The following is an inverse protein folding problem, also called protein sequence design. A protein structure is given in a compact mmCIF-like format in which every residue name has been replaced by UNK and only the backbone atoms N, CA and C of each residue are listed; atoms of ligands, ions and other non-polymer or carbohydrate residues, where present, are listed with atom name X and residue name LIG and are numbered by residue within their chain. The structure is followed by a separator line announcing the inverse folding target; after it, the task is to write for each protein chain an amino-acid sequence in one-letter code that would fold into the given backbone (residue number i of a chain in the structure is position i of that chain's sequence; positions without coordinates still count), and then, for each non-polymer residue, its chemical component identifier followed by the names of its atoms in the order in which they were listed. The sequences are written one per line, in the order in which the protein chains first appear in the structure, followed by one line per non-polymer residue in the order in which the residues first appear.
data_IF_843021429243
#
_entry.id   IF_843021429243
#
_cell.length_a   1.000
_cell.length_b   1.000
_cell.length_c   1.000
_cell.angle_alpha   90.00
_cell.angle_beta   90.00
_cell.angle_gamma   90.00
#
_symmetry.space_group_name_H-M   'P 1'
#
loop_
_entity.id
_entity.type
_entity.pdbx_description
1 polymer ?
#
# COMPACT_ATOMS: atom_id res chain seq x y z
N UNK A 1 4.17 5.30 13.75
CA UNK A 1 3.71 4.55 13.20
C UNK A 1 4.49 2.72 13.35
N UNK A 2 5.51 2.85 13.16
CA UNK A 2 6.52 1.66 13.46
C UNK A 2 7.12 1.64 15.20
N UNK A 3 7.35 2.63 15.50
CA UNK A 3 7.82 2.79 16.80
C UNK A 3 6.22 2.31 17.65
N UNK A 4 5.10 2.47 17.49
CA UNK A 4 4.05 2.37 18.02
C UNK A 4 3.85 0.95 18.06
N UNK A 5 3.30 0.37 17.03
CA UNK A 5 3.56 -0.69 16.93
C UNK A 5 4.14 -2.11 18.19
N UNK A 6 5.81 -1.11 18.01
CA UNK A 6 7.01 -2.75 18.94
C UNK A 6 7.19 -1.95 20.28
N UNK A 7 6.53 -1.01 20.48
CA UNK A 7 7.04 -0.11 22.11
C UNK A 7 5.70 0.56 22.52
N UNK A 8 4.93 1.30 21.58
CA UNK A 8 4.16 1.94 22.23
C UNK A 8 4.40 3.53 22.34
N UNK A 9 4.20 4.58 21.66
CA UNK A 9 4.32 5.93 21.92
C UNK A 9 4.30 6.46 23.04
N UNK A 10 4.93 7.24 24.07
CA UNK A 10 5.07 7.95 25.15
C UNK A 10 3.81 8.99 25.41
N UNK A 11 3.06 9.53 24.24
CA UNK A 11 1.70 9.91 24.91
C UNK A 11 0.65 9.72 24.18
N UNK A 12 0.18 8.27 24.12
CA UNK A 12 -0.71 7.69 24.17
C UNK A 12 -2.13 7.27 25.12
N UNK A 13 -1.18 7.93 26.34
CA UNK A 13 -2.67 8.27 27.07
C UNK A 13 -2.78 10.06 27.19
N UNK A 14 -2.65 10.20 26.39
CA UNK A 14 -2.88 11.73 26.32
C UNK A 14 -4.18 12.50 25.32
N UNK A 15 -5.28 13.01 26.14
CA UNK A 15 -6.26 13.89 25.39
C UNK A 15 -5.72 15.05 24.97
N UNK A 16 -5.51 15.79 25.92
CA UNK A 16 -5.15 17.07 25.09
C UNK A 16 -4.26 17.71 24.27
N UNK A 17 -4.51 17.97 22.96
CA UNK A 17 -3.53 17.98 21.80
C UNK A 17 -2.40 19.02 22.15
N UNK A 18 -2.25 19.82 22.89
CA UNK A 18 -0.96 20.89 23.71
C UNK A 18 0.07 20.36 24.42
N UNK A 19 -0.56 19.15 24.90
CA UNK A 19 0.40 18.44 26.19
C UNK A 19 0.81 17.49 25.31
N UNK A 20 0.32 16.74 24.03
CA UNK A 20 0.70 16.25 23.24
C UNK A 20 1.83 16.70 22.12
N UNK A 21 1.66 17.48 21.74
CA UNK A 21 2.85 19.11 21.46
C UNK A 21 4.08 18.85 21.60
N UNK A 22 3.90 19.29 22.90
CA UNK A 22 4.88 19.90 23.72
C UNK A 22 5.71 18.80 24.46
N UNK A 23 5.27 17.43 24.29
CA UNK A 23 5.92 16.77 24.40
C UNK A 23 6.83 15.85 23.16
N UNK A 24 5.88 16.17 22.21
CA UNK A 24 6.84 15.66 20.60
C UNK A 24 8.06 16.35 20.27
N UNK A 25 7.92 17.78 20.78
CA UNK A 25 8.90 18.62 20.52
C UNK A 25 9.99 18.97 21.49
N UNK A 26 9.87 18.39 22.22
CA UNK A 26 11.15 18.73 23.24
C UNK A 26 11.35 16.91 23.79
N UNK A 27 10.62 16.23 23.26
CA UNK A 27 11.32 14.64 23.70
C UNK A 27 12.97 13.97 22.51
N UNK A 28 13.88 13.77 23.15
CA UNK A 28 14.83 13.64 22.74
C UNK A 28 15.17 12.19 21.98
N UNK A 29 15.40 12.35 20.82
CA UNK A 29 15.05 10.84 19.97
C UNK A 29 15.99 9.71 20.77
N UNK A 30 16.54 9.76 20.98
CA UNK A 30 17.15 8.67 22.35
C UNK A 30 16.28 8.27 23.46
N UNK A 31 15.64 8.66 23.88
CA UNK A 31 14.58 8.12 24.50
C UNK A 31 13.34 7.33 24.17
N UNK A 32 13.11 8.24 23.15
CA UNK A 32 12.31 7.69 22.06
C UNK A 32 12.62 6.24 21.76
N UNK A 33 13.47 6.26 20.91
CA UNK A 33 14.25 4.90 20.39
C UNK A 33 14.91 3.79 21.30
N UNK A 34 14.55 4.36 23.03
CA UNK A 34 15.44 3.57 23.58
C UNK A 34 15.37 2.12 23.87
N UNK A 35 14.15 1.07 23.27
CA UNK A 35 14.01 0.13 22.86
C UNK A 35 14.11 -0.16 22.06
N UNK A 36 13.77 0.50 21.15
CA UNK A 36 14.29 0.04 19.50
C UNK A 36 15.71 -0.35 19.17
N UNK A 37 15.47 -1.50 17.92
CA UNK A 37 17.43 -1.70 17.43
C UNK A 37 18.32 -1.15 17.23
N UNK A 38 19.51 -1.22 17.28
CA UNK A 38 20.28 -0.04 17.26
C UNK A 38 20.31 0.75 16.03
N UNK A 39 20.12 -0.21 14.60
CA UNK A 39 20.19 -0.01 13.45
C UNK A 39 19.40 0.49 13.05
N UNK A 40 18.06 0.95 14.02
CA UNK A 40 17.14 2.18 13.76
C UNK A 40 17.21 3.40 14.10
N UNK A 41 18.09 3.17 15.03
CA UNK A 41 18.01 4.51 15.88
C UNK A 41 18.80 5.76 15.01
N UNK A 42 19.73 5.66 13.82
CA UNK A 42 20.07 6.73 13.07
C UNK A 42 18.28 7.62 11.81
N UNK A 43 17.34 6.96 12.22
CA UNK A 43 16.25 7.14 11.41
C UNK A 43 15.64 8.58 11.94
N UNK A 44 15.25 9.04 13.08
CA UNK A 44 14.85 9.78 13.61
C UNK A 44 15.76 10.76 13.16
N UNK A 45 16.69 10.86 13.67
CA UNK A 45 17.98 12.08 13.65
C UNK A 45 18.22 12.47 11.73
N UNK A 46 18.50 11.37 10.95
CA UNK A 46 18.66 11.96 9.97
C UNK A 46 16.93 12.23 9.58
N UNK A 47 15.65 11.91 9.62
CA UNK A 47 14.49 12.55 8.87
C UNK A 47 14.30 13.80 9.81
N UNK A 48 15.12 14.39 10.59
CA UNK A 48 14.58 15.65 11.23
C UNK A 48 15.69 16.38 10.61
N UNK A 49 17.39 16.09 10.15
CA UNK A 49 17.77 16.71 9.59
C UNK A 49 17.25 17.66 8.16
N UNK A 50 16.02 17.03 7.41
CA UNK A 50 15.38 17.17 6.55
C UNK A 50 14.77 17.99 6.19
N UNK A 51 14.76 19.37 5.02
CA UNK A 51 13.67 20.07 4.89
C UNK A 51 12.50 19.28 3.96
N UNK A 52 11.28 20.01 3.73
CA UNK A 52 10.25 20.36 2.87
C UNK A 52 10.68 19.26 1.16
N UNK A 53 11.90 20.30 0.67
CA UNK A 53 12.42 19.88 -0.54
C UNK A 53 13.49 19.09 -0.44
N UNK A 54 13.87 18.44 0.43
CA UNK A 54 14.77 16.80 0.34
C UNK A 54 14.10 15.99 0.64
N UNK A 55 14.65 15.32 -0.32
CA UNK A 55 14.08 13.78 -0.41
C UNK A 55 14.85 12.94 0.88
N UNK A 56 14.23 12.37 1.78
CA UNK A 56 14.38 11.20 2.80
C UNK A 56 15.30 9.81 1.84
N UNK A 57 16.69 9.49 2.20
CA UNK A 57 16.62 8.09 1.80
C UNK A 57 16.59 6.69 2.16
N UNK A 58 15.08 6.59 1.39
CA UNK A 58 14.86 5.54 1.68
C UNK A 58 15.84 4.22 1.27
N UNK A 59 16.87 4.55 0.53
CA UNK A 59 17.77 3.15 0.46
C UNK A 59 18.23 2.76 1.69
N UNK A 60 19.08 3.77 2.47
CA UNK A 60 19.65 3.80 3.22
C UNK A 60 18.33 3.22 4.97
N UNK A 61 17.42 3.87 4.89
CA UNK A 61 16.22 3.29 5.87
C UNK A 61 16.11 1.80 5.77
N UNK A 62 15.10 1.16 4.22
CA UNK A 62 15.80 -0.22 4.06
C UNK A 62 15.86 -1.25 4.68
N UNK A 63 17.62 -0.74 3.91
CA UNK A 63 19.20 -1.25 4.34
C UNK A 63 18.93 -1.84 5.93
N UNK A 64 18.64 -0.70 6.42
CA UNK A 64 18.75 -0.71 8.18
C UNK A 64 17.39 -1.56 8.61
N UNK A 65 16.25 -1.79 7.78
CA UNK A 65 15.20 -2.50 8.03
C UNK A 65 15.48 -4.32 7.80
N UNK A 66 15.81 -4.73 6.37
CA UNK A 66 16.52 -5.24 5.62
C UNK A 66 17.65 -6.27 6.52
N UNK A 67 18.32 -5.17 7.20
CA UNK A 67 19.46 -5.76 8.27
C UNK A 67 18.99 -6.49 9.45
N UNK A 68 17.99 -5.87 9.96
CA UNK A 68 17.17 -6.42 11.29
C UNK A 68 16.43 -7.80 10.88
N UNK A 69 15.44 -7.35 10.05
CA UNK A 69 15.11 -9.04 9.29
C UNK A 69 16.00 -10.20 9.10
N UNK A 70 17.14 -9.91 8.70
CA UNK A 70 18.45 -10.29 8.47
C UNK A 70 18.99 -10.61 9.84
N UNK A 71 18.71 -9.98 11.18
CA UNK A 71 19.22 -10.76 12.58
C UNK A 71 18.34 -11.38 12.64
N UNK A 72 17.24 -11.27 12.51
CA UNK A 72 15.95 -11.34 13.37
C UNK A 72 15.46 -13.18 13.23
N UNK A 73 16.65 -13.60 11.57
CA UNK A 73 16.14 -14.82 10.98
C UNK A 73 14.43 -14.82 10.54
N UNK A 74 13.74 -13.76 10.05
CA UNK A 74 12.39 -13.01 9.68
C UNK A 74 12.59 -13.35 8.06
N UNK A 75 11.73 -13.92 7.42
CA UNK A 75 11.28 -14.41 6.35
C UNK A 75 9.90 -13.22 5.81
N UNK A 76 9.79 -13.27 4.18
CA UNK A 76 9.14 -12.55 3.81
C UNK A 76 7.74 -13.54 4.10
N UNK A 77 7.92 -14.87 3.80
CA UNK A 77 6.77 -15.34 3.53
C UNK A 77 6.27 -15.41 5.28
N UNK A 78 6.49 -15.53 6.56
CA UNK A 78 6.58 -15.28 7.38
C UNK A 78 4.64 -14.94 7.72
N UNK A 79 4.29 -15.68 8.65
CA UNK A 79 2.95 -15.05 8.68
C UNK A 79 2.61 -14.32 9.52
N UNK A 80 1.52 -13.72 9.03
CA UNK A 80 1.59 -12.47 10.35
C UNK A 80 0.63 -12.53 11.39
N UNK A 81 1.25 -11.73 12.32
CA UNK A 81 0.53 -12.22 14.29
C UNK A 81 -1.43 -12.20 14.04
N UNK A 82 -1.66 -11.82 13.15
CA UNK A 82 -3.60 -12.14 13.17
C UNK A 82 -3.50 -12.96 12.25
N UNK A 83 -2.43 -13.50 11.64
CA UNK A 83 -3.06 -14.45 10.46
C UNK A 83 -2.98 -16.72 11.59
N UNK A 84 -4.04 -17.07 11.42
CA UNK A 84 -4.57 -18.42 11.68
C UNK A 84 -3.28 -19.15 10.51
N UNK A 85 -2.42 -20.05 10.59
CA UNK A 85 -1.49 -20.69 10.00
C UNK A 85 -2.42 -21.67 8.92
N UNK A 86 -3.35 -22.04 8.98
CA UNK A 86 -4.44 -22.21 8.05
C UNK A 86 -4.53 -21.65 7.00
N UNK A 87 -4.85 -20.44 7.61
CA UNK A 87 -4.75 -18.93 6.44
C UNK A 87 -3.96 -18.41 5.62
N UNK A 88 -3.11 -18.64 6.24
CA UNK A 88 -1.46 -17.89 5.65
C UNK A 88 -0.69 -18.86 4.87
N UNK A 89 -0.97 -20.54 5.19
CA UNK A 89 -0.58 -21.21 4.23
C UNK A 89 -1.68 -21.14 2.97
N UNK A 90 -3.00 -20.79 3.13
CA UNK A 90 -3.66 -20.90 1.95
C UNK A 90 -2.63 -19.57 1.33
N UNK A 91 -2.94 -18.70 1.89
CA UNK A 91 -2.18 -17.53 1.28
C UNK A 91 -1.00 -17.58 0.39
N UNK A 92 -0.10 -18.23 1.39
CA UNK A 92 1.41 -18.13 0.48
C UNK A 92 1.40 -18.95 -0.67
N UNK A 93 0.18 -19.88 -0.62
CA UNK A 93 -0.52 -20.81 -2.72
C UNK A 93 -1.10 -20.19 -3.21
N UNK A 94 -1.52 -19.18 -3.09
CA UNK A 94 -2.23 -18.02 -3.90
C UNK A 94 -1.16 -16.90 -4.31
N UNK A 95 -0.22 -16.80 -3.40
CA UNK A 95 0.15 -15.92 -3.99
C UNK A 95 1.54 -16.25 -4.51
N UNK A 96 2.16 -17.72 -4.56
CA UNK A 96 3.01 -18.11 -5.76
C UNK A 96 1.96 -18.19 -7.11
N UNK A 97 1.06 -18.29 -7.18
CA UNK A 97 0.56 -18.87 -8.10
C UNK A 97 0.31 -16.84 -9.24
N UNK A 98 0.24 -15.97 -8.26
CA UNK A 98 0.18 -14.62 -8.81
C UNK A 98 1.58 -14.34 -9.61
N UNK A 99 3.06 -14.68 -8.59
CA UNK A 99 3.89 -14.26 -8.93
C UNK A 99 4.20 -15.65 -9.91
N UNK A 100 3.98 -16.50 -9.92
CA UNK A 100 4.81 -17.52 -10.54
C UNK A 100 4.21 -17.55 -11.94
N UNK A 101 3.35 -16.74 -12.58
CA UNK A 101 3.07 -16.59 -13.86
C UNK A 101 3.46 -15.14 -14.47
N UNK A 102 4.44 -14.41 -13.55
CA UNK A 102 4.99 -13.03 -14.35
C UNK A 102 6.47 -12.98 -14.00
N UNK A 103 6.65 -14.19 -15.19
CA UNK A 103 8.48 -13.45 -16.01
C UNK A 103 8.62 -12.09 -16.11
N UNK A 104 8.63 -11.18 -14.38
CA UNK A 104 8.91 -9.88 -14.82
C UNK A 104 9.91 -9.45 -15.55
N UNK A 105 10.56 -10.18 -16.61
CA UNK A 105 11.62 -9.95 -17.39
C UNK A 105 11.41 -9.09 -18.68
N UNK A 106 10.04 -9.27 -19.29
CA UNK A 106 9.84 -8.98 -20.47
C UNK A 106 8.40 -8.22 -20.20
N UNK A 107 8.83 -6.87 -19.87
CA UNK A 107 7.56 -5.89 -19.90
C UNK A 107 6.90 -5.53 -21.25
N UNK A 108 7.69 -5.98 -22.17
CA UNK A 108 6.80 -5.79 -23.80
C UNK A 108 6.12 -6.74 -24.22
N UNK A 109 5.41 -7.61 -23.66
CA UNK A 109 4.89 -8.68 -23.79
C UNK A 109 3.56 -8.16 -23.76
N UNK A 110 3.29 -7.58 -22.53
CA UNK A 110 1.91 -7.32 -22.15
C UNK A 110 1.26 -5.82 -22.66
N UNK A 111 2.16 -5.40 -23.16
CA UNK A 111 2.23 -3.60 -24.31
C UNK A 111 1.79 -4.34 -25.57
N UNK A 112 2.23 -5.80 -26.43
CA UNK A 112 2.77 -5.76 -27.65
C UNK A 112 1.07 -6.65 -27.87
N UNK A 113 0.30 -7.70 -27.16
CA UNK A 113 -0.90 -7.69 -26.70
C UNK A 113 -1.82 -7.38 -26.57
N UNK A 114 -2.47 -6.67 -27.36
CA UNK A 114 -4.02 -5.23 -26.59
C UNK A 114 -5.54 -5.80 -26.76
N UNK A 115 -5.37 -6.60 -25.24
CA UNK A 115 -6.71 -7.60 -25.15
C UNK A 115 -8.04 -6.87 -24.76
N UNK A 116 -7.67 -5.44 -24.78
CA UNK A 116 -8.81 -4.59 -24.70
C UNK A 116 -9.24 -4.23 -26.29
N UNK A 117 -8.12 -4.77 -27.14
CA UNK A 117 -8.63 -3.86 -28.59
C UNK A 117 -8.88 -2.54 -29.08
N UNK A 118 -8.11 -2.32 -28.14
CA UNK A 118 -8.41 -0.29 -28.37
C UNK A 118 -7.72 0.44 -29.86
N UNK A 119 -6.62 -0.58 -30.09
CA UNK A 119 -6.11 0.52 -31.33
C UNK A 119 -6.90 -0.32 -32.46
N UNK A 120 -7.83 -1.09 -32.51
CA UNK A 120 -8.60 -1.11 -33.67
C UNK A 120 -10.19 -0.66 -33.18
N UNK A 121 -10.82 -0.08 -33.70
CA UNK A 121 -12.32 0.08 -34.18
C UNK A 121 -13.46 -0.93 -33.93
N UNK A 122 -14.30 -0.90 -33.81
CA UNK A 122 -15.51 -1.89 -33.19
C UNK A 122 -15.66 -2.45 -34.58
N UNK A 123 -15.78 -3.98 -34.60
CA UNK A 123 -16.30 -4.73 -35.83
C UNK A 123 -17.40 -4.07 -35.89
N UNK A 124 -17.93 -4.19 -37.57
CA UNK A 124 -19.37 -4.23 -37.49
C UNK A 124 -20.51 -5.30 -37.22
N UNK A 125 -19.96 -6.25 -36.36
CA UNK A 125 -20.83 -7.22 -35.83
C UNK A 125 -21.25 -6.37 -34.44
N UNK A 126 -19.85 -6.17 -33.99
CA UNK A 126 -19.94 -5.38 -32.36
C UNK A 126 -20.31 -3.91 -32.29
N UNK A 127 -20.63 -3.52 -33.15
CA UNK A 127 -21.39 -2.04 -33.55
C UNK A 127 -22.93 -2.51 -33.18
N UNK A 128 -23.05 -3.44 -34.61
CA UNK A 128 -24.76 -3.60 -34.39
C UNK A 128 -25.18 -3.97 -33.02
N UNK A 129 -24.68 -4.68 -31.95
CA UNK A 129 -24.98 -5.15 -31.00
C UNK A 129 -24.82 -3.77 -30.02
N UNK A 130 -23.45 -3.04 -29.83
CA UNK A 130 -23.48 -1.29 -29.45
C UNK A 130 -24.96 -1.08 -29.37
N UNK A 131 -25.33 -0.78 -30.97
CA UNK A 131 -26.54 -0.42 -31.41
C UNK A 131 -27.90 -0.69 -30.17
N UNK A 132 -27.96 -2.40 -30.62
CA UNK A 132 -29.20 -2.62 -30.08
C UNK A 132 -29.15 -2.33 -28.43
N UNK A 133 -28.12 -2.61 -27.74
CA UNK A 133 -27.92 -2.24 -26.58
C UNK A 133 -28.56 -0.83 -26.32
N UNK A 134 -27.89 0.10 -26.86
CA UNK A 134 -28.43 1.32 -26.53
C UNK A 134 -29.76 1.55 -26.83
N UNK A 135 -30.29 1.04 -27.99
CA UNK A 135 -32.23 1.13 -28.33
C UNK A 135 -32.57 0.34 -27.16
N UNK A 136 -32.39 -0.48 -26.70
CA UNK A 136 -32.75 -1.29 -25.36
C UNK A 136 -32.70 -0.10 -24.30
N UNK A 137 -31.72 0.42 -23.91
CA UNK A 137 -31.12 1.06 -22.82
C UNK A 137 -32.39 2.49 -23.23
N UNK A 138 -32.55 3.08 -24.47
CA UNK A 138 -33.46 3.89 -24.43
C UNK A 138 -35.00 3.81 -24.49
N UNK A 139 -35.43 2.63 -24.46
CA UNK A 139 -36.47 1.66 -24.69
C UNK A 139 -36.95 1.94 -22.76
N UNK A 140 -35.82 1.55 -21.88
CA UNK A 140 -36.12 1.44 -20.55
C UNK A 140 -36.23 2.83 -19.63
N UNK A 141 -35.60 4.27 -20.27
CA UNK A 141 -35.88 5.31 -20.07
C UNK A 141 -37.28 5.70 -19.61
N UNK A 142 -38.26 5.37 -18.79
CA UNK A 142 -39.28 6.32 -18.58
C UNK A 142 -38.99 7.43 -18.06
N UNK A 143 -39.73 8.23 -18.48
CA UNK A 143 -39.52 9.92 -18.58
C UNK A 143 -40.13 9.85 -17.08
N UNK A 144 -39.59 10.22 -15.59
CA UNK A 144 -39.56 10.44 -14.62
C UNK A 144 -40.39 12.02 -14.50
N UNK A 145 -41.40 12.38 -14.33
CA UNK A 145 -42.36 14.00 -14.26
C UNK A 145 -41.91 14.37 -13.16
N UNK A 146 -40.88 14.93 -12.85
CA UNK A 146 -40.76 16.23 -11.73
C UNK A 146 -42.09 16.52 -10.84
N UNK A 147 -42.51 15.77 -10.41
CA UNK A 147 -43.75 16.86 -9.79
C UNK A 147 -43.01 17.86 -9.06
N UNK A 148 -43.56 19.12 -9.00
CA UNK A 148 -42.62 20.36 -8.07
C UNK A 148 -44.27 20.35 -7.33
N UNK A 149 -43.81 20.04 -5.98
CA UNK A 149 -44.81 20.40 -4.88
C UNK A 149 -43.94 21.85 -4.22
#
# INVERSE_FOLDING_TARGET
MMIDLYCGLPWTEREIKDAIERKKLHMPDEDLMTRMPDETKFIPKHLRSLDMYQRPDYTKIHAALDLIRKKSKVSYEDSYEWESTAVATANQRTSSSWFGSRNDNDSTTSLREDPVKIERGPSANEEKEIREREKEAAKNKKPELIQID
#
